data_IF_075675145786
#
_entry.id   IF_075675145786
#
_cell.length_a   1.000
_cell.length_b   1.000
_cell.length_c   1.000
_cell.angle_alpha   90.00
_cell.angle_beta   90.00
_cell.angle_gamma   90.00
#
_symmetry.space_group_name_H-M   'P 1'
#
loop_
_entity.id
_entity.type
_entity.pdbx_description
1 polymer ?
#
# COMPACT_ATOMS: atom_id res chain seq x y z
N UNK A 1 -6.54 -0.33 22.75
CA UNK A 1 -6.09 1.09 22.51
C UNK A 1 -4.85 1.03 23.04
N UNK A 2 -3.57 1.69 22.93
CA UNK A 2 -2.08 1.94 23.28
C UNK A 2 -2.15 3.30 23.93
N UNK A 3 -2.23 2.92 25.49
CA UNK A 3 -1.98 4.42 26.11
C UNK A 3 -0.70 4.79 26.57
N UNK A 4 -0.54 5.89 27.03
CA UNK A 4 0.91 6.86 27.37
C UNK A 4 1.98 5.13 28.93
N UNK A 5 1.39 5.10 29.47
CA UNK A 5 1.94 3.97 30.27
C UNK A 5 2.10 2.69 29.74
N UNK A 6 1.12 2.00 28.78
CA UNK A 6 1.60 1.16 28.06
C UNK A 6 2.76 1.24 27.28
N UNK A 7 2.51 2.08 26.52
CA UNK A 7 3.61 2.71 25.65
C UNK A 7 5.11 2.83 26.31
N UNK A 8 5.35 3.42 27.50
CA UNK A 8 5.91 3.59 28.37
C UNK A 8 6.80 2.05 28.70
N UNK A 9 5.69 1.31 29.18
CA UNK A 9 6.62 -0.26 29.54
C UNK A 9 6.69 -0.91 28.65
N UNK A 10 6.21 -0.72 27.60
CA UNK A 10 6.25 -1.50 26.51
C UNK A 10 7.81 -1.43 25.42
N UNK A 11 8.12 0.17 25.57
CA UNK A 11 9.51 0.76 25.03
C UNK A 11 10.64 0.36 25.71
N UNK A 12 10.31 0.33 27.29
CA UNK A 12 11.43 -0.19 28.49
C UNK A 12 11.43 -1.56 27.77
N UNK A 13 10.66 -2.33 27.85
CA UNK A 13 11.20 -3.70 27.40
C UNK A 13 11.95 -4.19 26.12
N UNK A 14 11.39 -3.10 25.42
CA UNK A 14 11.71 -3.75 23.79
C UNK A 14 13.41 -2.74 23.49
N UNK A 15 13.79 -1.70 24.40
CA UNK A 15 15.09 -1.54 23.86
C UNK A 15 15.78 -1.62 24.58
N UNK A 16 15.98 -3.05 25.91
CA UNK A 16 16.40 -3.83 26.49
C UNK A 16 16.81 -5.14 26.12
N UNK A 17 15.47 -5.20 24.94
CA UNK A 17 15.75 -6.81 24.32
C UNK A 17 16.83 -6.48 22.80
N UNK A 18 17.52 -7.81 22.51
CA UNK A 18 18.29 -8.12 21.63
C UNK A 18 17.65 -7.47 20.59
N UNK A 19 18.41 -6.49 19.19
CA UNK A 19 17.92 -6.51 18.49
C UNK A 19 17.79 -7.86 17.53
N UNK A 20 18.48 -8.27 17.07
CA UNK A 20 18.24 -10.02 16.74
C UNK A 20 16.70 -10.83 16.86
N UNK A 21 16.64 -10.79 18.46
CA UNK A 21 15.60 -11.44 19.24
C UNK A 21 13.84 -10.69 18.55
N UNK A 22 14.30 -9.43 18.02
CA UNK A 22 13.10 -8.45 17.67
C UNK A 22 13.11 -8.81 15.77
N UNK A 23 14.04 -8.91 15.16
CA UNK A 23 13.49 -9.17 13.98
C UNK A 23 13.56 -10.71 13.70
N UNK A 24 14.02 -11.55 14.77
CA UNK A 24 13.65 -12.62 14.78
C UNK A 24 12.03 -12.56 15.07
N UNK A 25 11.51 -12.35 15.92
CA UNK A 25 10.10 -12.46 16.04
C UNK A 25 9.31 -11.56 14.67
N UNK A 26 9.47 -11.27 13.86
CA UNK A 26 9.25 -10.08 13.33
C UNK A 26 9.08 -11.08 12.21
N UNK A 27 10.61 -11.84 12.07
CA UNK A 27 10.22 -13.02 10.84
C UNK A 27 9.69 -14.54 11.42
N UNK A 28 9.51 -14.96 12.21
CA UNK A 28 9.05 -15.98 12.77
C UNK A 28 7.22 -15.61 13.00
N UNK A 29 6.57 -14.25 12.90
CA UNK A 29 5.62 -13.54 12.24
C UNK A 29 5.03 -14.04 11.03
N UNK A 30 5.84 -14.36 9.66
CA UNK A 30 5.53 -14.08 8.50
C UNK A 30 5.18 -12.39 8.07
N UNK A 31 5.20 -11.60 8.78
CA UNK A 31 4.90 -10.18 8.40
C UNK A 31 4.91 -9.91 6.84
N UNK A 32 4.47 -9.78 5.90
CA UNK A 32 4.85 -9.18 4.59
C UNK A 32 4.13 -7.82 4.76
N UNK A 33 4.26 -6.58 4.13
CA UNK A 33 4.32 -5.50 3.97
C UNK A 33 2.72 -5.48 3.57
N UNK A 34 2.29 -4.77 3.97
CA UNK A 34 0.58 -4.24 3.86
C UNK A 34 0.23 -3.13 2.98
N UNK A 35 1.27 -2.46 2.48
CA UNK A 35 0.98 -1.08 1.34
C UNK A 35 1.04 -1.66 0.16
N UNK A 36 1.12 -3.41 -0.36
CA UNK A 36 0.88 -3.65 -1.87
C UNK A 36 1.94 -4.59 -2.33
N UNK A 37 3.35 -4.48 -1.76
CA UNK A 37 4.07 -4.84 -2.44
C UNK A 37 4.91 -6.12 -1.84
N UNK A 38 4.22 -6.32 -0.36
CA UNK A 38 4.31 -8.25 0.29
C UNK A 38 5.54 -7.94 0.17
N UNK A 39 6.53 -7.38 0.81
CA UNK A 39 7.63 -7.63 1.11
C UNK A 39 8.18 -8.29 2.43
N UNK A 40 8.67 -9.16 3.10
CA UNK A 40 9.07 -9.81 4.04
C UNK A 40 9.74 -8.29 5.04
N UNK A 41 8.63 -8.01 6.37
CA UNK A 41 8.93 -7.07 7.18
C UNK A 41 10.63 -6.91 7.85
N UNK A 42 10.32 -8.01 8.20
CA UNK A 42 11.14 -8.60 9.30
C UNK A 42 12.86 -8.52 8.57
N UNK A 43 12.89 -8.96 7.22
CA UNK A 43 13.96 -9.24 6.06
C UNK A 43 14.66 -7.79 6.17
N UNK A 44 13.22 -6.16 5.76
CA UNK A 44 13.89 -5.65 5.94
C UNK A 44 14.64 -4.63 6.13
N UNK A 45 13.73 -4.97 7.38
CA UNK A 45 14.66 -3.88 8.53
C UNK A 45 16.41 -4.98 9.32
N UNK A 46 15.98 -6.16 9.22
CA UNK A 46 17.19 -7.16 9.04
C UNK A 46 18.57 -6.49 7.74
N UNK A 47 18.49 -6.50 6.78
CA UNK A 47 19.21 -6.02 5.51
C UNK A 47 19.47 -4.37 5.87
N UNK A 48 18.41 -3.69 6.11
CA UNK A 48 18.79 -2.17 6.10
C UNK A 48 19.68 -1.99 7.81
N UNK A 49 19.54 -3.06 8.65
CA UNK A 49 20.58 -3.01 10.30
C UNK A 49 21.60 -3.10 9.81
N UNK A 50 21.88 -4.24 9.04
CA UNK A 50 23.27 -4.68 8.44
C UNK A 50 24.22 -3.88 7.71
N UNK A 51 23.83 -2.54 7.00
CA UNK A 51 24.41 -1.87 6.61
C UNK A 51 25.25 -0.65 7.86
N UNK A 52 26.50 -0.49 7.25
CA UNK A 52 27.33 0.59 7.98
C UNK A 52 27.34 1.60 7.36
N UNK A 53 27.00 2.43 8.29
CA UNK A 53 26.54 4.07 8.03
C UNK A 53 26.41 4.66 9.18
N UNK A 54 26.53 6.31 9.25
CA UNK A 54 26.56 7.34 10.30
C UNK A 54 24.90 7.02 10.91
N UNK A 55 24.42 7.30 9.96
CA UNK A 55 22.92 7.69 9.87
C UNK A 55 22.16 6.53 9.27
N UNK A 56 20.69 6.38 9.82
CA UNK A 56 19.76 5.65 9.39
C UNK A 56 18.27 6.00 9.59
N UNK A 57 17.51 6.04 8.19
CA UNK A 57 16.38 6.59 8.92
C UNK A 57 15.05 5.27 8.19
N UNK A 58 13.82 5.91 9.41
CA UNK A 58 12.65 4.72 9.21
C UNK A 58 11.78 5.88 8.70
N UNK A 59 11.17 5.51 7.73
CA UNK A 59 9.94 6.37 7.05
C UNK A 59 8.76 5.41 7.14
N UNK A 60 7.54 5.90 7.68
CA UNK A 60 6.50 5.46 7.49
C UNK A 60 5.66 6.41 6.18
N UNK A 61 4.97 5.25 5.69
CA UNK A 61 4.45 5.65 4.15
C UNK A 61 3.32 5.82 4.25
N UNK A 62 2.51 7.04 4.92
CA UNK A 62 1.08 7.38 5.07
C UNK A 62 0.60 8.32 3.66
N UNK A 63 1.03 7.96 2.37
CA UNK A 63 0.22 8.06 1.34
C UNK A 63 -0.79 7.25 0.84
N UNK A 64 -1.58 7.18 1.38
CA UNK A 64 -2.74 6.37 1.18
C UNK A 64 -3.45 6.91 -0.18
N UNK A 65 -3.04 7.23 -1.25
CA UNK A 65 -3.44 7.23 -2.55
C UNK A 65 -4.71 6.49 -3.03
N UNK A 66 -4.36 5.19 -2.83
CA UNK A 66 -5.51 3.90 -3.64
C UNK A 66 -6.88 4.30 -3.61
N UNK A 67 -7.41 4.65 -4.81
CA UNK A 67 -9.30 4.52 -4.31
C UNK A 67 -10.12 3.63 -3.59
N UNK A 68 -10.88 3.88 -2.83
CA UNK A 68 -11.53 3.43 -2.06
C UNK A 68 -10.76 3.28 -0.59
N UNK A 69 -9.79 3.67 -0.11
CA UNK A 69 -8.59 2.78 0.35
C UNK A 69 -8.76 4.31 1.50
N UNK A 70 -8.94 3.45 2.96
CA UNK A 70 -8.89 4.62 4.08
C UNK A 70 -8.55 4.10 5.12
N UNK A 71 -8.02 2.77 5.21
CA UNK A 71 -7.13 1.80 6.64
C UNK A 71 -5.98 2.70 7.39
N UNK A 72 -5.55 3.18 6.54
CA UNK A 72 -4.35 4.04 7.26
C UNK A 72 -4.62 5.15 7.58
N UNK A 73 -5.78 5.89 7.36
CA UNK A 73 -6.04 7.03 7.88
C UNK A 73 -6.61 6.51 9.40
N UNK A 74 -7.57 5.42 9.50
CA UNK A 74 -8.06 4.88 10.41
C UNK A 74 -7.23 4.54 11.28
N UNK A 75 -6.03 4.09 11.13
CA UNK A 75 -4.70 3.22 12.12
C UNK A 75 -4.02 4.95 12.58
N UNK A 76 -4.16 5.88 11.81
CA UNK A 76 -3.20 7.19 12.20
C UNK A 76 -4.43 7.91 13.06
N UNK A 77 -5.86 8.27 12.70
CA UNK A 77 -6.81 9.19 13.72
C UNK A 77 -6.70 8.04 15.16
N UNK A 78 -7.17 6.75 14.86
CA UNK A 78 -7.26 6.18 16.01
C UNK A 78 -6.48 5.28 17.24
N UNK A 79 -5.16 5.30 16.29
CA UNK A 79 -4.36 4.47 17.13
C UNK A 79 -2.68 4.79 16.47
N UNK A 80 -2.54 6.27 17.07
CA UNK A 80 -0.83 6.59 16.24
C UNK A 80 -0.47 6.36 16.97
N UNK A 81 -0.60 6.07 18.47
CA UNK A 81 0.95 5.47 19.45
C UNK A 81 1.36 4.06 19.16
N UNK A 82 0.32 3.40 18.23
CA UNK A 82 0.63 1.95 17.96
C UNK A 82 1.16 2.21 16.75
N UNK A 83 1.45 3.24 15.68
CA UNK A 83 2.20 2.64 14.54
C UNK A 83 3.26 3.51 14.56
N UNK A 84 3.70 4.63 15.65
CA UNK A 84 4.46 5.40 16.28
C UNK A 84 5.75 4.61 16.78
N UNK A 85 4.84 3.84 17.76
CA UNK A 85 5.91 2.39 18.36
C UNK A 85 6.66 1.57 17.51
N UNK A 86 5.90 1.51 16.35
CA UNK A 86 6.60 0.24 15.37
C UNK A 86 7.61 1.17 15.02
N UNK A 87 7.42 2.36 14.70
CA UNK A 87 8.48 3.26 14.01
C UNK A 87 9.89 3.23 14.79
N UNK A 88 9.55 3.74 15.75
CA UNK A 88 10.37 3.73 16.89
C UNK A 88 11.49 2.51 17.17
N UNK A 89 10.89 1.30 17.38
CA UNK A 89 11.46 0.18 17.05
C UNK A 89 11.97 -0.19 16.26
N UNK A 90 11.68 0.18 15.45
CA UNK A 90 12.03 -0.05 14.11
C UNK A 90 13.50 0.73 13.93
N UNK A 91 13.51 2.17 14.52
CA UNK A 91 14.79 3.08 14.48
C UNK A 91 15.36 1.91 15.73
N UNK A 92 15.04 1.73 16.79
CA UNK A 92 15.84 1.22 17.82
C UNK A 92 16.88 -0.38 17.22
N UNK A 93 16.33 -1.24 16.32
CA UNK A 93 16.74 -1.98 15.86
C UNK A 93 17.33 -1.67 14.48
N UNK A 94 17.30 -1.34 13.60
CA UNK A 94 18.23 -0.72 12.36
C UNK A 94 19.42 0.39 13.13
N UNK A 95 19.44 0.65 14.03
CA UNK A 95 20.50 1.48 14.49
C UNK A 95 20.47 2.87 13.74
N UNK A 96 19.06 3.54 13.55
CA UNK A 96 18.66 4.72 13.15
C UNK A 96 17.77 5.37 14.57
N UNK A 97 18.70 6.97 14.28
CA UNK A 97 18.11 8.30 15.35
C UNK A 97 16.77 8.70 15.11
N UNK A 98 16.39 9.04 13.38
CA UNK A 98 15.23 9.65 13.11
C UNK A 98 13.92 8.97 12.05
N UNK A 99 13.16 9.45 12.15
CA UNK A 99 11.68 8.92 11.36
C UNK A 99 11.34 9.96 11.24
N UNK A 100 10.86 9.81 9.62
CA UNK A 100 9.66 10.38 8.80
C UNK A 100 8.39 9.91 8.78
N UNK A 101 7.41 10.59 9.27
CA UNK A 101 6.25 10.26 8.81
C UNK A 101 5.45 11.30 7.94
N UNK A 102 5.61 10.52 6.07
CA UNK A 102 5.20 10.97 5.13
C UNK A 102 3.40 10.49 5.07
N UNK A 103 2.57 11.77 5.18
CA UNK A 103 1.59 12.01 5.24
C UNK A 103 0.68 13.17 4.36
N UNK A 104 -0.27 12.20 3.32
CA UNK A 104 -0.94 13.25 2.30
C UNK A 104 -1.87 14.53 3.38
N UNK A 105 -1.53 15.67 2.15
CA UNK A 105 -2.27 16.91 3.16
C UNK A 105 -4.01 16.96 3.04
N UNK A 106 -4.42 15.86 2.60
CA UNK A 106 -6.08 15.28 2.44
C UNK A 106 -6.36 15.02 3.56
N UNK A 107 -5.56 14.38 4.45
CA UNK A 107 -5.81 13.98 6.15
C UNK A 107 -5.36 14.97 7.40
N UNK A 108 -6.32 16.28 7.66
CA UNK A 108 -5.82 16.79 8.50
C UNK A 108 -6.08 16.34 9.51
N UNK A 109 -6.89 15.71 10.07
CA UNK A 109 -7.24 14.61 11.11
C UNK A 109 -6.06 14.04 11.69
N UNK A 110 -5.69 12.99 10.62
CA UNK A 110 -4.85 12.25 10.92
C UNK A 110 -3.37 13.46 10.91
N UNK A 111 -2.88 14.30 10.55
CA UNK A 111 -1.98 14.94 10.97
C UNK A 111 -2.20 15.64 12.51
N UNK A 112 -3.20 16.15 12.73
CA UNK A 112 -3.44 16.86 14.01
C UNK A 112 -3.01 15.60 15.18
N UNK A 113 -3.99 14.41 14.88
CA UNK A 113 -3.79 13.08 15.68
C UNK A 113 -2.65 12.74 15.83
N UNK A 114 -1.79 12.47 15.28
CA UNK A 114 0.10 12.45 15.08
C UNK A 114 1.00 13.41 15.93
N UNK A 115 0.54 14.48 15.63
CA UNK A 115 1.07 16.02 16.27
C UNK A 115 0.90 15.93 17.80
N UNK A 116 -0.57 15.63 17.97
CA UNK A 116 -0.79 15.42 19.54
C UNK A 116 0.21 14.28 20.34
N UNK A 117 -0.09 13.20 19.70
CA UNK A 117 0.65 12.11 20.41
C UNK A 117 2.71 12.69 20.11
N UNK A 118 2.87 13.29 18.73
CA UNK A 118 4.49 13.11 19.16
C UNK A 118 4.76 14.09 20.10
N UNK A 119 4.02 15.70 20.00
CA UNK A 119 3.67 15.98 21.38
C UNK A 119 3.95 15.47 23.11
N UNK A 120 2.84 14.61 23.14
CA UNK A 120 2.87 14.17 24.48
C UNK A 120 3.93 13.04 24.72
N UNK A 121 4.34 12.19 23.92
CA UNK A 121 5.75 11.44 23.75
C UNK A 121 6.70 12.12 24.11
N UNK A 122 7.06 13.55 23.26
CA UNK A 122 8.34 14.16 23.63
C UNK A 122 8.05 14.72 25.36
N UNK A 123 7.14 15.19 25.24
CA UNK A 123 6.96 15.47 26.87
C UNK A 123 7.36 14.66 28.27
N UNK A 124 6.90 13.79 27.99
CA UNK A 124 6.93 12.14 28.46
C UNK A 124 8.33 11.60 28.58
N UNK A 125 9.62 12.15 27.56
CA UNK A 125 10.93 12.08 27.23
C UNK A 125 10.90 10.16 27.01
N UNK A 126 9.75 9.90 26.07
CA UNK A 126 9.47 8.53 25.24
C UNK A 126 9.97 8.68 23.66
N UNK A 127 9.95 10.02 23.41
CA UNK A 127 10.44 10.26 22.14
C UNK A 127 11.73 11.79 22.07
N UNK A 128 12.78 11.65 20.93
CA UNK A 128 13.52 12.92 21.39
C UNK A 128 15.16 11.84 21.85
N UNK A 129 15.75 12.89 22.56
CA UNK A 129 17.25 11.96 23.05
C UNK A 129 17.32 11.37 24.02
N UNK A 130 17.84 10.37 24.46
CA UNK A 130 18.15 9.32 25.37
C UNK A 130 16.78 9.02 26.04
N UNK A 131 16.29 8.21 25.17
CA UNK A 131 14.53 7.96 25.53
C UNK A 131 14.85 6.88 26.62
N UNK A 132 14.11 7.08 28.07
CA UNK A 132 14.22 5.99 28.74
C UNK A 132 15.24 6.48 30.00
N UNK A 133 16.42 7.76 29.53
CA UNK A 133 17.37 7.56 30.41
C UNK A 133 18.87 6.96 29.48
N UNK A 134 18.52 6.02 28.56
CA UNK A 134 19.35 5.65 27.59
C UNK A 134 19.76 5.84 26.74
N UNK A 135 21.09 4.99 26.10
CA UNK A 135 21.52 6.20 25.01
C UNK A 135 21.29 5.94 23.52
N UNK A 136 19.69 5.86 23.23
CA UNK A 136 19.34 5.42 22.30
C UNK A 136 18.06 6.74 22.44
N UNK A 137 18.23 7.66 21.27
CA UNK A 137 17.36 8.25 20.29
C UNK A 137 16.89 8.23 19.56
N UNK A 138 15.92 8.58 19.54
CA UNK A 138 15.00 9.03 18.34
C UNK A 138 13.95 9.92 17.78
N UNK A 139 14.19 10.47 17.37
CA UNK A 139 13.04 11.75 16.67
C UNK A 139 12.50 11.53 15.94
N UNK A 140 11.24 12.09 15.62
CA UNK A 140 9.95 11.99 14.59
C UNK A 140 9.40 13.20 14.13
N UNK A 141 9.84 13.09 12.39
CA UNK A 141 9.38 14.53 11.92
C UNK A 141 8.12 14.26 10.87
N UNK A 142 7.25 14.85 10.52
CA UNK A 142 5.99 14.84 9.77
C UNK A 142 6.45 15.71 8.60
N UNK A 143 6.26 15.29 7.47
CA UNK A 143 6.66 15.45 6.06
C UNK A 143 5.07 15.14 5.46
N UNK A 144 4.51 16.91 4.71
CA UNK A 144 3.59 16.89 4.65
C UNK A 144 3.14 17.20 2.43
N UNK A 145 2.40 15.46 2.20
CA UNK A 145 2.90 15.20 1.25
C UNK A 145 1.59 16.18 -0.10
N UNK A 146 1.86 16.65 -1.04
CA UNK A 146 0.95 17.51 -1.55
C UNK A 146 0.05 16.92 -2.95
N UNK A 147 -0.32 15.74 -2.57
CA UNK A 147 -1.57 14.83 -2.87
C UNK A 147 -1.07 14.04 -4.32
N UNK A 148 -0.08 13.75 -4.95
CA UNK A 148 0.01 13.12 -5.97
C UNK A 148 0.79 12.12 -5.80
N UNK A 149 0.15 10.72 -6.36
CA UNK A 149 -0.41 9.69 -6.22
C UNK A 149 0.77 8.82 -6.37
N UNK A 150 2.07 9.32 -6.94
CA UNK A 150 3.09 8.87 -7.28
C UNK A 150 4.07 8.81 -5.94
N UNK A 151 3.82 9.68 -5.15
CA UNK A 151 4.32 9.22 -3.92
C UNK A 151 4.14 8.25 -2.94
N UNK A 152 3.14 7.27 -3.24
CA UNK A 152 3.00 6.37 -2.42
C UNK A 152 4.44 5.43 -2.83
N UNK A 153 5.19 5.37 -3.99
CA UNK A 153 6.03 5.13 -4.83
C UNK A 153 7.25 5.18 -3.82
N UNK A 154 8.32 4.18 -2.73
CA UNK A 154 9.23 4.85 -2.14
C UNK A 154 10.36 5.01 -2.51
N UNK A 155 10.75 5.60 -3.44
CA UNK A 155 11.82 6.13 -3.96
C UNK A 155 11.25 7.74 -4.45
N UNK A 156 9.93 7.95 -4.67
CA UNK A 156 9.62 8.86 -5.27
C UNK A 156 8.81 9.75 -3.86
N UNK A 157 8.39 8.93 -3.06
CA UNK A 157 8.56 9.91 -1.73
C UNK A 157 9.75 10.19 -1.03
N UNK A 158 11.09 9.12 -1.10
CA UNK A 158 12.20 9.68 -0.77
C UNK A 158 12.77 11.28 -1.26
N UNK A 159 12.15 10.91 -3.07
CA UNK A 159 12.44 12.41 -3.71
C UNK A 159 12.00 13.73 -2.97
N UNK A 160 10.64 13.40 -3.04
CA UNK A 160 9.78 14.41 -2.34
C UNK A 160 10.46 14.95 -1.16
N UNK A 161 10.76 13.97 0.15
CA UNK A 161 11.20 14.42 1.28
C UNK A 161 12.37 15.11 0.74
N UNK A 162 12.81 15.36 -0.14
CA UNK A 162 14.42 15.46 0.03
C UNK A 162 13.86 17.05 -0.78
N UNK A 163 12.81 17.24 -1.15
CA UNK A 163 12.35 18.56 -2.09
C UNK A 163 12.82 18.58 -3.41
N UNK A 164 13.31 17.25 -3.79
CA UNK A 164 13.06 17.42 -5.45
C UNK A 164 11.57 16.57 -5.93
N UNK A 165 11.83 16.82 -7.20
CA UNK A 165 10.47 16.17 -7.94
C UNK A 165 10.38 14.42 -7.62
N UNK A 166 8.82 14.56 -7.07
CA UNK A 166 8.85 13.17 -6.74
C UNK A 166 8.68 12.13 -8.21
N UNK A 167 9.98 11.96 -8.44
CA UNK A 167 10.30 10.70 -9.73
C UNK A 167 10.81 9.40 -9.26
N UNK A 168 10.34 8.68 -9.48
CA UNK A 168 10.80 6.83 -9.39
C UNK A 168 12.45 7.20 -9.50
N UNK A 169 13.25 6.42 -8.76
CA UNK A 169 14.46 6.23 -8.70
C UNK A 169 14.81 4.61 -9.25
N UNK A 170 15.75 4.35 -10.40
CA UNK A 170 15.74 3.15 -10.94
C UNK A 170 16.60 2.30 -9.75
N UNK A 171 16.28 0.75 -9.07
CA UNK A 171 16.93 -0.43 -8.40
C UNK A 171 17.49 -1.19 -9.03
N UNK A 172 18.61 -1.56 -8.14
CA UNK A 172 19.33 -1.41 -7.36
C UNK A 172 20.47 0.27 -7.96
N UNK A 173 20.45 1.00 -6.88
CA UNK A 173 20.36 0.47 -5.01
C UNK A 173 19.01 0.42 -4.72
N UNK A 174 18.84 -0.09 -3.51
CA UNK A 174 17.27 -0.44 -2.58
C UNK A 174 17.15 0.77 -1.57
N UNK A 175 16.63 1.53 -1.03
CA UNK A 175 16.24 2.11 -0.23
C UNK A 175 17.32 1.42 1.06
N UNK A 176 17.02 0.17 1.26
CA UNK A 176 17.32 -0.21 2.43
C UNK A 176 19.02 0.03 2.43
N UNK A 177 19.49 0.25 1.34
CA UNK A 177 21.21 0.74 1.20
C UNK A 177 21.70 1.87 0.96
N UNK A 178 20.53 2.63 0.30
CA UNK A 178 21.07 3.82 -0.28
C UNK A 178 19.28 4.59 -0.58
N UNK A 179 19.16 5.22 0.25
CA UNK A 179 17.68 5.83 0.57
C UNK A 179 17.72 7.18 0.81
N UNK A 180 17.03 7.43 1.87
CA UNK A 180 16.68 9.17 2.36
C UNK A 180 18.17 9.83 2.48
N UNK A 181 18.36 11.06 1.70
CA UNK A 181 19.96 11.66 1.87
C UNK A 181 20.99 10.68 1.64
N UNK A 182 20.87 9.39 0.73
CA UNK A 182 21.85 8.67 0.28
C UNK A 182 21.65 7.73 1.43
N UNK A 183 21.77 7.93 2.43
CA UNK A 183 21.15 6.67 3.62
C UNK A 183 20.59 5.39 3.77
N UNK A 184 21.19 4.12 4.33
CA UNK A 184 19.97 3.28 4.56
C UNK A 184 18.38 3.77 4.71
N UNK A 185 17.78 3.03 4.78
CA UNK A 185 16.37 3.80 4.73
C UNK A 185 15.38 2.66 5.04
N UNK A 186 14.58 2.62 6.15
CA UNK A 186 13.07 1.42 6.20
C UNK A 186 12.01 2.26 5.81
N UNK A 187 11.50 2.11 4.49
CA UNK A 187 9.74 2.16 4.48
C UNK A 187 9.32 1.42 4.69
N UNK A 188 8.01 1.98 5.66
CA UNK A 188 6.93 0.59 5.99
C UNK A 188 5.71 1.97 6.00
N UNK A 189 4.80 0.81 5.40
CA UNK A 189 3.40 1.17 4.98
C UNK A 189 2.64 1.53 6.72
N UNK A 190 2.02 2.27 6.81
CA UNK A 190 1.20 2.32 8.05
C UNK A 190 0.69 1.14 8.59
N UNK A 191 -0.06 0.31 8.11
CA UNK A 191 -0.59 -1.33 8.72
C UNK A 191 0.65 -1.95 9.04
N UNK A 192 1.43 -1.65 8.24
CA UNK A 192 2.65 -2.81 8.58
C UNK A 192 3.23 -2.33 10.30
N UNK A 193 3.58 -1.41 10.09
CA UNK A 193 4.27 -0.70 11.29
C UNK A 193 2.79 -1.07 12.51
N UNK A 194 1.99 -0.54 12.37
CA UNK A 194 0.47 -1.27 13.46
C UNK A 194 0.97 -3.04 13.63
N UNK A 195 0.86 -3.50 12.39
CA UNK A 195 0.99 -5.09 12.63
C UNK A 195 2.33 -5.48 13.21
N UNK A 196 3.62 -4.56 13.22
CA UNK A 196 4.51 -4.82 13.60
C UNK A 196 4.96 -4.83 15.13
N UNK A 197 4.20 -3.50 15.32
CA UNK A 197 3.66 -3.26 17.25
C UNK A 197 3.08 -4.38 17.73
N UNK A 198 1.71 -4.74 17.17
CA UNK A 198 1.04 -6.06 17.57
C UNK A 198 1.49 -7.68 17.99
N UNK A 199 2.45 -8.28 16.76
CA UNK A 199 3.13 -8.85 16.85
C UNK A 199 3.99 -8.82 17.99
N UNK A 200 4.82 -7.83 18.53
CA UNK A 200 5.99 -7.48 19.34
C UNK A 200 5.03 -7.41 20.88
N UNK A 201 3.91 -7.31 20.72
CA UNK A 201 2.92 -7.18 21.93
C UNK A 201 2.19 -8.80 22.49
N UNK A 202 1.81 -8.86 21.28
CA UNK A 202 1.08 -10.72 21.61
C UNK A 202 1.79 -11.93 21.14
N UNK A 203 3.20 -11.56 20.44
CA UNK A 203 3.86 -12.77 19.98
C UNK A 203 4.02 -13.01 18.93
N UNK A 204 4.38 -13.45 18.16
CA UNK A 204 4.77 -14.37 16.69
C UNK A 204 3.85 -15.50 16.24
N UNK A 205 3.57 -16.07 17.04
CA UNK A 205 3.03 -17.66 16.89
C UNK A 205 1.50 -17.03 17.09
N UNK A 206 1.09 -15.93 17.73
CA UNK A 206 -0.60 -15.49 17.77
C UNK A 206 -0.78 -15.45 15.99
N UNK A 207 0.11 -14.50 15.23
CA UNK A 207 -0.25 -13.79 14.19
C UNK A 207 0.16 -14.78 13.17
N UNK A 208 0.98 -15.62 13.18
CA UNK A 208 1.63 -16.67 12.22
C UNK A 208 0.28 -17.85 12.49
N UNK A 209 -0.22 -18.11 13.51
CA UNK A 209 -1.28 -18.50 13.39
C UNK A 209 -2.56 -18.49 12.63
N UNK A 210 -2.78 -17.27 12.12
CA UNK A 210 -4.28 -17.09 11.20
C UNK A 210 -3.26 -16.55 10.12
N UNK A 211 -4.68 -17.17 8.89
CA UNK A 211 -3.81 -17.65 7.56
C UNK A 211 -3.03 -18.28 7.15
N UNK A 212 -1.60 -18.22 6.39
CA UNK A 212 -1.20 -19.12 6.24
C UNK A 212 0.39 -18.64 6.07
N UNK A 213 1.04 -19.58 5.50
CA UNK A 213 2.85 -19.14 5.93
C UNK A 213 2.70 -17.83 4.77
N UNK A 214 2.15 -17.78 3.83
CA UNK A 214 2.80 -16.52 2.84
C UNK A 214 1.95 -15.28 2.98
N UNK A 215 0.87 -15.76 3.35
CA UNK A 215 -0.50 -14.89 3.67
C UNK A 215 -0.82 -15.10 5.87
N UNK A 216 0.00 -14.69 6.08
CA UNK A 216 0.20 -14.61 7.60
C UNK A 216 -0.69 -13.32 8.18
N UNK A 217 -1.57 -13.15 9.45
CA UNK A 217 -2.16 -12.44 10.09
C UNK A 217 -3.59 -12.18 9.52
N UNK A 218 -3.72 -10.33 10.17
CA UNK A 218 -4.96 -10.05 9.71
C UNK A 218 -4.30 -8.97 8.64
N UNK A 219 -5.33 -8.28 7.61
CA UNK A 219 -5.67 -7.24 7.02
C UNK A 219 -6.90 -6.61 6.96
N UNK A 220 -6.16 -4.57 6.83
CA UNK A 220 -7.53 -4.24 6.79
C UNK A 220 -8.19 -3.89 5.40
N UNK A 221 -9.38 -4.18 5.58
CA UNK A 221 -10.19 -4.19 4.09
C UNK A 221 -11.39 -3.43 4.39
N UNK A 222 -11.24 -2.00 3.54
CA UNK A 222 -12.16 -1.28 3.31
C UNK A 222 -13.13 -1.73 2.24
N UNK A 223 -14.44 -1.52 2.48
CA UNK A 223 -15.88 -1.30 1.80
C UNK A 223 -16.47 0.13 1.19
N UNK A 224 -16.92 -0.02 0.42
CA UNK A 224 -17.61 1.39 -0.58
C UNK A 224 -18.71 1.43 0.12
N UNK A 225 -19.39 2.74 -0.30
CA UNK A 225 -20.63 2.50 -0.05
C UNK A 225 -21.59 2.19 -0.72
N UNK A 226 -21.71 1.14 -1.44
CA UNK A 226 -21.93 -0.24 -2.04
C UNK A 226 -22.74 -1.20 -1.12
N UNK A 227 -21.26 -1.43 0.02
CA UNK A 227 -21.97 -2.32 0.49
C UNK A 227 -23.01 -1.95 1.60
N UNK A 228 -23.95 -2.75 2.41
CA UNK A 228 -25.10 -2.79 3.44
C UNK A 228 -23.93 -2.01 4.62
N UNK A 229 -23.04 -2.46 4.50
CA UNK A 229 -22.05 -2.61 6.12
C UNK A 229 -20.51 -1.83 5.23
N UNK A 230 -20.54 -0.62 4.88
CA UNK A 230 -19.60 0.35 4.22
C UNK A 230 -18.64 0.35 5.64
N UNK A 231 -17.13 0.55 5.55
CA UNK A 231 -16.09 1.00 6.86
C UNK A 231 -14.99 -0.07 6.52
N UNK A 232 -14.08 0.06 7.68
CA UNK A 232 -12.78 -0.51 7.39
C UNK A 232 -13.19 -1.94 8.32
N UNK A 233 -12.79 -2.80 8.42
CA UNK A 233 -12.88 -3.98 8.79
C UNK A 233 -11.30 -4.94 8.75
N UNK A 234 -10.87 -5.69 10.46
CA UNK A 234 -9.76 -6.24 10.28
C UNK A 234 -10.43 -7.70 10.12
N UNK A 235 -9.94 -8.46 8.67
CA UNK A 235 -10.19 -9.64 8.36
C UNK A 235 -9.05 -10.56 8.59
N UNK A 236 -9.23 -11.66 9.56
CA UNK A 236 -8.21 -12.76 9.12
C UNK A 236 -8.11 -12.99 8.14
N UNK A 237 -6.80 -13.30 7.29
CA UNK A 237 -5.95 -14.04 6.09
C UNK A 237 -6.53 -15.28 6.05
N UNK A 238 -6.81 -15.32 4.79
CA UNK A 238 -7.43 -16.71 4.19
C UNK A 238 -8.97 -16.76 4.59
N UNK A 239 -9.51 -15.70 4.46
CA UNK A 239 -11.20 -16.00 4.60
C UNK A 239 -11.35 -16.14 3.30
N UNK A 240 -13.13 -16.69 2.95
CA UNK A 240 -13.48 -16.69 1.65
C UNK A 240 -13.74 -15.27 1.24
N UNK A 241 -13.64 -14.82 0.51
CA UNK A 241 -14.20 -13.64 -0.19
C UNK A 241 -15.39 -13.81 -0.02
N UNK A 242 -16.13 -14.61 -0.77
CA UNK A 242 -17.87 -14.70 -0.12
C UNK A 242 -18.08 -14.38 0.58
N UNK A 243 -17.64 -15.07 2.19
CA UNK A 243 -17.82 -14.77 3.44
C UNK A 243 -17.97 -13.20 3.85
N UNK A 244 -16.59 -12.75 3.27
CA UNK A 244 -16.15 -10.87 2.96
C UNK A 244 -17.14 -9.85 2.88
N UNK A 245 -17.66 -10.59 1.62
CA UNK A 245 -18.69 -9.96 0.69
C UNK A 245 -19.72 -10.21 1.63
N UNK A 246 -20.71 -11.25 1.62
CA UNK A 246 -22.11 -11.71 1.69
C UNK A 246 -22.14 -11.08 3.50
N UNK A 247 -21.26 -11.85 4.67
CA UNK A 247 -21.74 -12.15 6.18
C UNK A 247 -20.95 -10.54 6.72
N UNK A 248 -19.66 -10.27 6.15
CA UNK A 248 -19.05 -8.82 6.79
C UNK A 248 -19.26 -8.16 6.30
N UNK A 249 -19.25 -7.75 4.89
CA UNK A 249 -20.06 -6.40 4.01
C UNK A 249 -21.52 -6.54 3.61
N UNK A 250 -22.47 -7.60 4.19
CA UNK A 250 -23.90 -7.40 4.48
C UNK A 250 -24.16 -7.53 2.63
N UNK A 251 -23.67 -7.96 1.68
CA UNK A 251 -23.59 -7.90 0.24
C UNK A 251 -23.80 -6.35 -0.05
N UNK A 252 -24.88 -6.57 -1.14
CA UNK A 252 -24.53 -5.08 -1.73
C UNK A 252 -25.95 -4.79 -1.98
N UNK A 253 -26.26 -2.84 -1.98
CA UNK A 253 -27.61 -2.01 -1.90
C UNK A 253 -28.11 -2.24 -3.40
N UNK A 254 -26.92 -2.52 -4.29
CA UNK A 254 -27.35 -2.36 -5.87
C UNK A 254 -26.76 -3.47 -6.55
N UNK A 255 -27.16 -4.27 -7.76
CA UNK A 255 -26.72 -5.09 -8.13
C UNK A 255 -25.06 -4.79 -8.96
N UNK A 256 -23.76 -5.22 -8.56
CA UNK A 256 -22.73 -5.36 -8.65
C UNK A 256 -22.09 -6.38 -10.22
N UNK A 257 -21.51 -6.08 -10.78
CA UNK A 257 -20.67 -6.75 -11.97
C UNK A 257 -19.35 -6.99 -11.62
N UNK A 258 -18.87 -6.67 -10.75
CA UNK A 258 -17.10 -6.63 -10.70
C UNK A 258 -16.72 -5.97 -9.10
N UNK A 259 -15.57 -6.55 -8.53
CA UNK A 259 -14.82 -5.62 -7.70
C UNK A 259 -13.94 -5.01 -8.77
N UNK A 260 -13.39 -3.34 -8.27
CA UNK A 260 -11.94 -3.14 -8.18
C UNK A 260 -11.07 -3.51 -6.80
N UNK A 261 -9.92 -4.17 -6.90
CA UNK A 261 -9.33 -5.13 -5.64
C UNK A 261 -7.93 -3.97 -5.02
N UNK A 262 -7.69 -3.59 -4.32
CA UNK A 262 -6.36 -3.21 -4.06
C UNK A 262 -6.06 -1.65 -4.94
N UNK A 263 -7.22 -1.04 -5.17
CA UNK A 263 -7.32 0.04 -5.78
C UNK A 263 -6.91 -0.16 -7.62
N UNK A 264 -6.48 1.50 -7.51
CA UNK A 264 -6.41 1.51 -9.30
C UNK A 264 -5.41 0.62 -10.29
N UNK A 265 -4.38 0.30 -9.61
CA UNK A 265 -3.41 -0.54 -9.83
C UNK A 265 -3.76 -2.25 -9.42
N UNK A 266 -4.78 -2.31 -8.53
CA UNK A 266 -5.33 -3.51 -8.86
C UNK A 266 -6.04 -4.49 -9.58
N UNK A 267 -6.87 -5.70 -8.85
CA UNK A 267 -7.56 -6.08 -10.30
C UNK A 267 -8.93 -5.83 -10.28
N UNK A 268 -9.68 -5.50 -11.49
CA UNK A 268 -10.85 -6.02 -11.88
C UNK A 268 -11.53 -7.14 -11.69
N UNK A 269 -12.20 -7.79 -10.83
CA UNK A 269 -12.24 -9.29 -10.64
C UNK A 269 -14.40 -9.66 -10.86
N UNK A 270 -14.48 -10.10 -11.49
CA UNK A 270 -16.24 -10.22 -11.84
C UNK A 270 -16.49 -11.33 -10.36
N UNK A 271 -17.96 -10.97 -9.84
CA UNK A 271 -18.42 -11.54 -8.72
C UNK A 271 -18.30 -13.01 -8.84
N UNK A 272 -18.45 -13.67 -9.75
CA UNK A 272 -18.33 -15.13 -9.84
C UNK A 272 -17.17 -15.35 -9.51
N UNK A 273 -16.05 -15.04 -10.14
CA UNK A 273 -14.59 -15.13 -9.95
C UNK A 273 -14.29 -14.40 -8.10
N UNK A 274 -14.41 -13.43 -8.22
CA UNK A 274 -13.83 -12.94 -6.66
C UNK A 274 -14.99 -14.32 -5.44
N UNK A 275 -16.24 -14.88 -5.29
CA UNK A 275 -16.48 -15.91 -5.01
C UNK A 275 -15.57 -16.98 -4.93
N UNK A 276 -15.00 -17.25 -5.67
CA UNK A 276 -14.16 -18.10 -5.63
C UNK A 276 -12.69 -18.58 -4.64
N UNK A 277 -12.31 -17.10 -4.66
CA UNK A 277 -10.91 -16.63 -4.14
C UNK A 277 -11.21 -16.66 -2.02
N UNK A 278 -9.78 -16.61 -1.97
CA UNK A 278 -9.82 -16.51 -0.36
C UNK A 278 -9.01 -15.01 -0.31
N UNK A 279 -8.77 -14.76 0.75
CA UNK A 279 -7.97 -13.23 0.75
C UNK A 279 -6.77 -13.31 1.19
N UNK A 280 -5.76 -13.86 0.42
CA UNK A 280 -4.88 -14.30 -0.30
C UNK A 280 -3.82 -13.61 -1.46
N UNK A 281 -2.97 -13.23 -0.66
CA UNK A 281 -1.88 -12.47 -1.71
C UNK A 281 -1.74 -13.25 -3.17
N UNK A 282 -1.18 -14.76 -3.20
CA UNK A 282 -0.58 -15.52 -3.53
C UNK A 282 -2.06 -16.08 -4.71
N UNK A 283 -3.05 -16.50 -4.02
CA UNK A 283 -4.54 -16.71 -4.41
C UNK A 283 -5.02 -15.92 -5.78
N UNK A 284 -4.73 -14.19 -5.31
CA UNK A 284 -5.02 -12.71 -6.60
C UNK A 284 -4.32 -13.28 -7.19
N UNK A 285 -2.98 -13.57 -7.41
CA UNK A 285 -2.06 -13.04 -8.07
C UNK A 285 -2.01 -14.41 -9.35
N UNK A 286 -2.07 -15.61 -8.74
CA UNK A 286 -2.20 -17.05 -9.41
C UNK A 286 -3.37 -16.92 -10.23
N UNK A 287 -4.61 -16.40 -9.74
CA UNK A 287 -5.95 -15.79 -10.70
C UNK A 287 -6.02 -14.98 -11.63
N UNK A 288 -4.48 -14.44 -11.71
CA UNK A 288 -4.35 -13.25 -12.52
C UNK A 288 -4.87 -11.95 -12.03
N UNK A 289 -5.21 -11.75 -10.56
CA UNK A 289 -5.34 -10.52 -10.20
C UNK A 289 -4.21 -9.81 -8.90
N UNK A 290 -4.84 -8.69 -8.38
CA UNK A 290 -4.03 -8.24 -7.49
C UNK A 290 -4.79 -8.11 -6.29
N UNK A 291 -4.25 -7.93 -4.61
CA UNK A 291 -4.97 -7.98 -3.83
C UNK A 291 -4.68 -6.29 -3.29
N UNK A 292 -3.66 -5.87 -3.58
CA UNK A 292 -2.90 -4.57 -3.37
C UNK A 292 -3.05 -4.23 -2.13
N UNK A 293 -3.17 -2.92 -1.59
CA UNK A 293 -3.83 -2.60 -0.27
C UNK A 293 -4.79 -2.83 0.59
N UNK A 294 -5.42 -3.13 -0.23
CA UNK A 294 -6.93 -4.25 0.37
C UNK A 294 -8.27 -3.34 0.25
N UNK A 295 -8.18 -1.81 -0.64
CA UNK A 295 -9.69 -1.10 -0.70
C UNK A 295 -10.24 -2.60 -1.64
N UNK A 296 -11.67 -2.06 -1.73
CA UNK A 296 -12.62 -2.78 -2.43
C UNK A 296 -13.86 -1.94 -3.03
N UNK A 297 -13.62 -1.41 -4.21
CA UNK A 297 -14.70 -0.66 -4.67
C UNK A 297 -15.51 -1.03 -5.92
N UNK A 298 -16.62 -1.33 -5.76
CA UNK A 298 -18.07 -1.88 -6.64
C UNK A 298 -18.07 -1.23 -7.69
N UNK A 299 -18.31 -2.29 -8.75
CA UNK A 299 -18.26 -1.38 -10.43
C UNK A 299 -20.10 -1.94 -10.37
N UNK A 300 -20.77 -0.94 -10.67
CA UNK A 300 -22.13 -0.90 -10.74
C UNK A 300 -22.42 -1.82 -11.81
N UNK A 301 -23.59 -3.04 -12.11
CA UNK A 301 -23.69 -3.83 -13.36
C UNK A 301 -23.77 -2.74 -14.35
N UNK A 302 -24.52 -1.90 -14.86
CA UNK A 302 -24.57 -0.89 -16.00
C UNK A 302 -23.54 -0.01 -16.18
N UNK A 303 -22.65 0.06 -15.39
CA UNK A 303 -21.66 0.59 -15.75
C UNK A 303 -20.60 0.43 -17.07
N UNK A 304 -20.54 1.24 -17.91
CA UNK A 304 -19.44 1.13 -19.26
C UNK A 304 -18.18 0.64 -18.61
N UNK A 305 -17.69 -0.63 -19.36
CA UNK A 305 -16.41 -1.21 -19.52
C UNK A 305 -15.29 -0.44 -20.57
N UNK A 306 -15.81 0.10 -21.38
CA UNK A 306 -14.80 1.27 -22.11
C UNK A 306 -14.36 2.48 -21.40
N UNK A 307 -15.65 3.16 -20.54
CA UNK A 307 -15.14 4.12 -19.85
C UNK A 307 -14.71 3.84 -18.58
N UNK A 308 -14.50 2.81 -18.42
CA UNK A 308 -13.53 2.25 -17.02
C UNK A 308 -12.49 2.10 -17.29
N UNK A 309 -12.01 1.53 -18.37
CA UNK A 309 -10.64 1.52 -18.78
C UNK A 309 -9.81 2.92 -19.30
N UNK A 310 -10.46 3.55 -19.85
CA UNK A 310 -10.33 5.02 -20.02
C UNK A 310 -9.82 5.51 -19.04
N UNK A 311 -10.65 5.71 -17.66
CA UNK A 311 -10.81 6.12 -16.19
C UNK A 311 -9.33 5.86 -16.22
N UNK A 312 -8.84 4.37 -16.18
CA UNK A 312 -7.88 3.38 -15.50
C UNK A 312 -6.73 4.07 -16.25
N UNK A 313 -6.73 4.34 -17.62
CA UNK A 313 -5.58 5.22 -18.13
C UNK A 313 -5.47 6.81 -18.06
N UNK A 314 -6.56 7.52 -18.46
CA UNK A 314 -6.41 9.23 -17.94
C UNK A 314 -5.64 8.92 -16.05
N UNK A 315 -5.95 8.37 -15.09
CA UNK A 315 -5.73 8.31 -13.96
C UNK A 315 -3.79 7.96 -13.85
N UNK A 316 -4.03 6.86 -14.90
CA UNK A 316 -2.03 6.76 -14.70
C UNK A 316 -1.42 7.89 -15.58
N UNK A 317 -2.49 7.98 -16.51
CA UNK A 317 -1.44 9.38 -17.71
C UNK A 317 -1.17 10.77 -16.51
N UNK A 318 -2.24 11.44 -16.11
CA UNK A 318 -2.24 12.26 -15.22
C UNK A 318 -1.15 12.64 -13.71
N UNK A 319 -1.31 11.03 -12.74
CA UNK A 319 -0.45 10.65 -11.72
C UNK A 319 1.27 9.87 -12.36
N UNK A 320 1.08 9.75 -13.42
CA UNK A 320 2.66 9.19 -13.97
C UNK A 320 3.96 10.59 -13.68
N UNK A 321 4.61 10.12 -13.28
CA UNK A 321 5.79 10.73 -12.83
C UNK A 321 6.87 11.20 -13.76
N UNK A 322 6.83 10.62 -15.46
CA UNK A 322 7.05 11.14 -16.61
C UNK A 322 8.10 10.46 -17.08
N UNK A 323 9.16 9.85 -15.81
CA UNK A 323 10.31 9.58 -16.18
C UNK A 323 10.81 8.29 -16.96
N UNK A 324 10.04 6.70 -16.96
CA UNK A 324 10.39 6.15 -17.96
C UNK A 324 9.07 6.48 -19.20
N UNK A 325 10.01 5.82 -20.43
CA UNK A 325 8.71 5.91 -21.74
C UNK A 325 7.64 5.03 -21.73
N UNK A 326 7.10 3.66 -21.56
CA UNK A 326 6.29 3.57 -21.35
C UNK A 326 4.84 4.13 -20.25
N UNK A 327 5.79 4.42 -19.23
CA UNK A 327 4.78 5.11 -18.31
C UNK A 327 4.41 6.58 -18.82
N UNK A 328 5.24 7.27 -19.49
CA UNK A 328 4.84 8.40 -20.05
C UNK A 328 4.10 8.54 -21.00
N UNK A 329 4.61 7.82 -21.92
CA UNK A 329 4.00 8.15 -23.60
C UNK A 329 2.48 6.66 -23.34
N UNK A 330 3.07 5.62 -22.69
CA UNK A 330 1.74 4.74 -22.92
C UNK A 330 0.61 4.95 -21.99
N UNK A 331 0.83 5.44 -20.75
CA UNK A 331 -0.42 5.86 -20.28
C UNK A 331 -1.24 6.53 -21.31
N UNK A 332 -0.61 7.71 -21.87
CA UNK A 332 -1.19 8.74 -22.71
C UNK A 332 -1.73 8.39 -23.92
N UNK A 333 -1.40 7.72 -24.33
CA UNK A 333 -1.74 7.31 -25.82
C UNK A 333 -2.66 5.68 -25.34
N UNK A 334 -3.12 5.12 -24.38
CA UNK A 334 -3.79 4.72 -23.58
C UNK A 334 -5.49 5.31 -24.09
N UNK A 335 -5.20 6.33 -22.75
CA UNK A 335 -6.52 7.23 -22.87
C UNK A 335 -6.67 7.98 -24.26
N UNK A 336 -5.56 8.06 -25.22
CA UNK A 336 -5.98 8.70 -26.53
C UNK A 336 -7.14 7.57 -27.21
N UNK A 337 -6.80 6.38 -27.35
CA UNK A 337 -7.48 5.57 -28.12
C UNK A 337 -8.49 4.99 -27.18
N UNK A 338 -8.89 5.45 -26.30
CA UNK A 338 -10.16 5.30 -25.67
C UNK A 338 -10.83 6.65 -25.52
N UNK A 339 -10.39 7.48 -25.30
CA UNK A 339 -11.14 9.05 -25.98
C UNK A 339 -11.52 8.95 -27.49
N UNK A 340 -10.92 8.73 -28.25
CA UNK A 340 -11.42 8.20 -29.73
C UNK A 340 -12.37 7.37 -29.89
N UNK A 341 -12.52 6.30 -29.11
CA UNK A 341 -13.94 5.47 -29.13
C UNK A 341 -14.89 6.37 -28.39
N UNK A 342 -14.69 6.90 -27.20
CA UNK A 342 -16.22 7.26 -26.42
C UNK A 342 -16.05 8.64 -27.40
N UNK A 343 -15.45 9.35 -28.09
CA UNK A 343 -16.24 10.40 -28.52
C UNK A 343 -15.84 10.72 -29.80
N UNK A 344 -15.55 9.59 -30.69
CA UNK A 344 -15.30 9.91 -32.37
C UNK A 344 -16.32 8.29 -33.05
N UNK A 345 -16.39 7.06 -32.20
CA UNK A 345 -16.78 6.21 -32.50
C UNK A 345 -15.87 5.12 -33.18
N UNK A 346 -14.70 5.53 -33.19
CA UNK A 346 -13.76 4.90 -33.50
C UNK A 346 -13.07 3.70 -32.77
N UNK A 347 -12.68 2.72 -33.51
CA UNK A 347 -12.97 1.14 -32.88
C UNK A 347 -11.09 0.92 -32.77
N UNK A 348 -10.99 0.32 -31.47
CA UNK A 348 -9.96 0.26 -30.46
C UNK A 348 -9.27 -0.92 -31.59
N UNK A 349 -8.16 -0.87 -31.39
CA UNK A 349 -7.27 -1.84 -32.36
C UNK A 349 -6.71 -2.92 -31.46
N UNK A 350 -7.78 -4.16 -31.09
CA UNK A 350 -7.02 -4.78 -30.00
C UNK A 350 -6.05 -5.33 -29.65
N UNK A 351 -4.96 -5.65 -31.13
CA UNK A 351 -3.80 -6.11 -31.32
C UNK A 351 -2.80 -4.88 -30.49
N UNK A 352 -2.78 -3.45 -31.27
CA UNK A 352 -2.17 -2.77 -31.02
C UNK A 352 -2.18 -2.42 -28.94
N UNK A 353 -3.55 -2.22 -28.71
CA UNK A 353 -3.78 -2.51 -27.04
C UNK A 353 -3.12 -3.37 -26.33
N UNK A 354 -2.98 -4.44 -26.65
CA UNK A 354 -2.40 -5.44 -26.30
C UNK A 354 -0.77 -5.53 -26.39
N UNK A 355 -0.48 -5.31 -27.44
CA UNK A 355 1.21 -4.72 -27.46
C UNK A 355 1.66 -3.14 -26.32
N UNK A 356 0.49 -2.12 -26.36
CA UNK A 356 0.72 -1.44 -25.65
C UNK A 356 0.63 -1.69 -24.19
N UNK A 357 0.28 -2.90 -23.81
CA UNK A 357 -0.20 -3.30 -22.42
C UNK A 357 0.80 -3.98 -21.78
N UNK A 358 1.62 -4.79 -23.08
CA UNK A 358 2.90 -5.20 -22.84
C UNK A 358 4.04 -5.17 -22.59
N UNK A 359 4.00 -3.50 -23.62
CA UNK A 359 4.92 -2.57 -23.37
C UNK A 359 4.86 -2.09 -21.86
N UNK A 360 4.20 -1.77 -21.39
CA UNK A 360 3.81 -0.98 -20.25
C UNK A 360 4.32 -1.72 -19.24
N UNK A 361 3.81 -3.22 -18.65
CA UNK A 361 4.16 -4.24 -17.80
C UNK A 361 5.10 -4.85 -17.70
N UNK A 362 6.25 -4.69 -19.01
CA UNK A 362 7.56 -4.86 -19.06
C UNK A 362 8.63 -4.00 -18.80
N UNK A 363 8.24 -2.54 -19.03
CA UNK A 363 9.18 -1.65 -19.34
C UNK A 363 9.07 -0.33 -18.81
N UNK A 364 8.01 -0.46 -17.90
CA UNK A 364 7.59 0.99 -16.30
C UNK A 364 8.68 0.45 -15.03
N UNK A 365 9.17 1.61 -14.61
CA UNK A 365 10.05 1.42 -13.60
C UNK A 365 9.48 1.15 -12.47
N UNK A 366 7.85 1.56 -12.39
CA UNK A 366 7.26 1.18 -10.87
C UNK A 366 5.81 0.69 -11.18
N UNK A 367 5.02 0.25 -10.23
CA UNK A 367 4.21 -0.34 -10.14
C UNK A 367 2.69 1.10 -10.96
N UNK A 368 3.12 1.92 -10.60
CA UNK A 368 2.04 2.89 -11.41
C UNK A 368 1.31 2.49 -12.61
N UNK A 369 2.54 3.28 -13.17
CA UNK A 369 2.04 2.61 -15.10
C UNK A 369 2.31 1.05 -15.28
N UNK A 370 3.29 0.38 -14.25
CA UNK A 370 3.51 -1.77 -15.08
C UNK A 370 2.41 -2.11 -14.47
N UNK A 371 1.57 -1.83 -13.61
CA UNK A 371 0.52 -2.45 -13.00
C UNK A 371 -0.57 -2.40 -13.55
N UNK A 372 -0.94 -1.23 -14.10
CA UNK A 372 -2.79 -0.28 -15.10
C UNK A 372 -2.55 -1.77 -16.12
N UNK A 373 -1.81 -2.14 -16.66
CA UNK A 373 -2.47 -3.56 -17.49
C UNK A 373 -3.02 -4.28 -17.08
N UNK A 374 -3.14 -4.63 -15.62
CA UNK A 374 -3.85 -6.10 -14.82
C UNK A 374 -5.06 -5.90 -14.77
N UNK A 375 -5.53 -4.51 -14.28
CA UNK A 375 -7.50 -4.37 -14.45
C UNK A 375 -7.83 -4.62 -16.00
N UNK A 376 -7.29 -3.86 -16.52
CA UNK A 376 -7.40 -3.80 -18.02
C UNK A 376 -7.26 -4.81 -19.18
N UNK A 377 -6.54 -5.27 -18.62
CA UNK A 377 -6.47 -7.11 -19.13
C UNK A 377 -7.38 -7.89 -18.56
N UNK A 378 -8.03 -8.05 -16.90
CA UNK A 378 -8.93 -8.46 -16.69
C UNK A 378 -10.73 -7.84 -17.18
N UNK A 379 -10.50 -6.86 -17.23
CA UNK A 379 -11.77 -6.11 -18.57
C UNK A 379 -12.12 -6.57 -19.78
N UNK A 380 -10.86 -6.52 -20.54
CA UNK A 380 -10.70 -7.43 -21.62
C UNK A 380 -11.21 -8.60 -21.60
N UNK A 381 -10.40 -9.73 -20.83
CA UNK A 381 -10.92 -11.42 -20.65
C UNK A 381 -12.37 -11.41 -20.38
N UNK A 382 -12.79 -11.10 -19.09
CA UNK A 382 -14.07 -10.82 -18.61
C UNK A 382 -15.33 -10.36 -18.93
N UNK A 383 -15.32 -9.15 -19.72
CA UNK A 383 -16.30 -8.39 -19.95
C UNK A 383 -16.11 -7.94 -21.78
N UNK A 384 -15.05 -8.75 -22.40
CA UNK A 384 -15.33 -8.66 -23.84
C UNK A 384 -16.65 -8.41 -24.70
N UNK A 385 -17.77 -9.12 -24.14
CA UNK A 385 -18.98 -8.99 -24.80
C UNK A 385 -19.92 -7.45 -24.63
N UNK A 386 -19.58 -6.86 -23.51
CA UNK A 386 -19.92 -5.84 -23.72
C UNK A 386 -19.17 -4.72 -24.39
N UNK A 387 -17.83 -5.05 -24.81
CA UNK A 387 -16.91 -4.26 -25.66
C UNK A 387 -16.78 -4.33 -27.48
N UNK A 388 -17.87 -5.68 -27.57
CA UNK A 388 -17.45 -6.46 -28.58
C UNK A 388 -18.05 -5.41 -30.18
N UNK A 389 -18.67 -3.97 -29.67
CA UNK A 389 -18.53 -3.40 -30.64
C UNK A 389 -17.87 -1.80 -30.95
N UNK A 390 -17.09 -2.22 -29.60
CA UNK A 390 -15.96 -0.93 -30.01
C UNK A 390 -14.34 -1.34 -30.30
N UNK A 391 -14.71 -2.64 -30.56
CA UNK A 391 -13.01 -3.24 -30.58
C UNK A 391 -12.69 -4.01 -32.17
N UNK A 392 -11.89 -3.81 -32.48
CA UNK A 392 -11.54 -4.24 -33.96
C UNK A 392 -10.45 -5.17 -34.16
N UNK A 393 -10.88 -6.46 -34.75
CA UNK A 393 -9.60 -7.29 -34.87
C UNK A 393 -8.61 -6.67 -36.03
N UNK A 394 -7.66 -6.10 -36.40
CA UNK A 394 -6.90 -6.14 -37.07
C UNK A 394 -6.04 -7.65 -37.73
N UNK A 395 -6.24 -7.85 -38.70
CA UNK A 395 -5.73 -9.17 -39.80
C UNK A 395 -4.00 -8.64 -39.78
#
# INVERSE_FOLDING_TARGET
>A
LLNLDQFKKLLEKFINTDKKEIIKSLTDSNLSGRGGAGFPTGMKWDFCGREKSDKKYVICNADEGDSGAFSDRYLLEDQPLKVIFGMIICGYVIGGDEGVLYIRGEYPKSIEAINGSINALKSSKLLGKNILGTNFSFDLNICIGQGAYICGEETALIASIEGRRAEVDVRPPFPVTEGLYKKPTVVNNVETLAAATGILINGPDKFSSIGNKKSAGTKLVCFDSFFNNPGVYEIDMCTPMKKIINEIGGGFKEPVKALQIGGPLGGVVPINEVEKLNLDFQEFTAAGFMLGHGSIVSIPKDFNMVEYIHHLFEFSSEESCGKCFPGRLGSYRGKEMFDQAINESKKIPIKLLNELLITMKKGCLCALCGAIPVPIMNILKYFSDEMKDDIVQEN
#
